data_IF_203376998720
#
_entry.id   IF_203376998720
#
_cell.length_a   1.000
_cell.length_b   1.000
_cell.length_c   1.000
_cell.angle_alpha   90.00
_cell.angle_beta   90.00
_cell.angle_gamma   90.00
#
_symmetry.space_group_name_H-M   'P 1'
#
loop_
_entity.id
_entity.type
_entity.pdbx_description
1 polymer ?
#
# COMPACT_ATOMS: atom_id res chain seq x y z
N UNK A 1 11.76 -35.01 24.49
CA UNK A 1 12.91 -34.14 23.88
C UNK A 1 13.03 -34.45 22.47
N UNK A 2 13.15 -35.42 21.82
CA UNK A 2 13.73 -35.40 20.11
C UNK A 2 11.88 -34.77 19.32
N UNK A 3 11.49 -35.20 19.41
CA UNK A 3 9.48 -35.06 19.04
C UNK A 3 9.24 -33.38 18.85
N UNK A 4 9.79 -32.72 20.13
CA UNK A 4 9.56 -31.15 20.35
C UNK A 4 10.71 -30.02 19.55
N UNK A 5 11.77 -30.69 19.44
CA UNK A 5 12.99 -30.45 18.15
C UNK A 5 12.48 -30.20 16.71
N UNK A 6 11.88 -31.47 16.83
CA UNK A 6 11.17 -31.80 15.56
C UNK A 6 9.90 -30.74 15.02
N UNK A 7 8.99 -30.21 16.17
CA UNK A 7 8.06 -29.42 16.06
C UNK A 7 8.29 -28.28 16.00
N UNK A 8 9.50 -27.67 16.48
CA UNK A 8 9.72 -26.35 16.79
C UNK A 8 10.59 -25.89 15.05
N UNK A 9 11.47 -27.14 14.86
CA UNK A 9 11.77 -26.76 13.44
C UNK A 9 11.07 -26.91 12.33
N UNK A 10 9.78 -27.48 12.37
CA UNK A 10 8.72 -27.58 11.31
C UNK A 10 8.10 -26.28 11.19
N UNK A 11 8.03 -25.94 12.91
CA UNK A 11 7.09 -24.69 12.93
C UNK A 11 7.69 -23.85 12.38
N UNK A 12 8.95 -23.45 12.72
CA UNK A 12 9.86 -22.13 12.16
C UNK A 12 10.10 -22.35 10.30
N UNK A 13 10.52 -23.29 9.98
CA UNK A 13 10.25 -23.40 8.61
C UNK A 13 8.95 -23.30 7.93
N UNK A 14 7.46 -23.50 8.59
CA UNK A 14 6.12 -23.22 8.03
C UNK A 14 6.12 -21.89 8.32
N UNK A 15 6.50 -21.14 9.15
CA UNK A 15 5.99 -19.44 9.80
C UNK A 15 6.61 -18.20 8.62
N UNK A 16 8.03 -18.62 8.05
CA UNK A 16 8.55 -18.08 6.99
C UNK A 16 7.91 -18.21 5.72
N UNK A 17 7.02 -19.24 5.47
CA UNK A 17 6.24 -19.19 4.16
C UNK A 17 5.22 -18.08 4.54
N UNK A 18 4.57 -17.74 5.42
CA UNK A 18 3.67 -17.03 5.99
C UNK A 18 3.89 -15.35 5.92
N UNK A 19 4.84 -15.33 5.60
CA UNK A 19 4.87 -13.99 5.03
C UNK A 19 4.23 -13.15 3.99
N UNK A 20 2.81 -13.01 4.35
CA UNK A 20 1.39 -12.61 4.00
C UNK A 20 1.68 -11.28 3.60
N UNK A 21 2.14 -10.80 2.43
CA UNK A 21 2.14 -9.48 1.95
C UNK A 21 2.80 -8.29 2.92
N UNK A 22 3.47 -6.98 2.13
CA UNK A 22 4.57 -6.30 2.42
C UNK A 22 3.39 -5.07 3.21
N UNK A 23 3.62 -4.65 4.39
CA UNK A 23 3.20 -2.87 4.59
C UNK A 23 3.49 -1.71 3.86
N UNK A 24 3.23 -1.09 4.33
CA UNK A 24 3.15 0.39 3.49
C UNK A 24 5.12 0.49 3.65
N UNK A 25 5.57 1.07 2.90
CA UNK A 25 6.69 1.97 2.59
C UNK A 25 7.74 0.66 2.86
N UNK A 26 7.51 -0.42 2.68
CA UNK A 26 8.12 -1.45 2.67
C UNK A 26 9.00 -1.84 1.14
N UNK A 27 10.06 -2.30 0.86
CA UNK A 27 10.65 -2.68 -0.59
C UNK A 27 10.24 -3.77 -1.21
N UNK A 28 9.40 -3.48 -2.59
CA UNK A 28 8.69 -4.15 -3.52
C UNK A 28 9.54 -4.44 -5.07
N UNK A 29 9.12 -5.83 -5.48
CA UNK A 29 9.31 -6.03 -6.73
C UNK A 29 8.10 -5.67 -7.84
N UNK A 30 7.27 -5.75 -7.45
CA UNK A 30 5.42 -6.27 -7.95
C UNK A 30 4.77 -5.92 -7.42
N UNK A 31 3.36 -5.72 -7.41
CA UNK A 31 2.28 -5.40 -7.02
C UNK A 31 1.95 -6.18 -6.00
N UNK A 32 2.06 -7.58 -6.48
CA UNK A 32 1.52 -8.77 -5.29
C UNK A 32 2.14 -8.94 -4.36
N UNK A 33 3.31 -8.56 -4.24
CA UNK A 33 4.47 -8.48 -3.01
C UNK A 33 3.62 -7.49 -2.13
N UNK A 34 2.70 -6.99 -2.16
CA UNK A 34 1.82 -5.69 -1.25
C UNK A 34 1.21 -5.96 -0.60
N UNK A 35 0.38 -5.73 0.34
CA UNK A 35 -0.95 -6.19 0.92
C UNK A 35 -2.13 -4.88 0.06
N UNK A 36 -2.88 -5.19 0.42
CA UNK A 36 -3.94 -4.62 -0.20
C UNK A 36 -4.50 -3.34 0.04
N UNK A 37 -4.94 -2.51 0.20
CA UNK A 37 -5.25 -1.97 -1.35
C UNK A 37 -3.85 -1.29 -1.94
N UNK A 38 -2.61 -1.53 -1.77
CA UNK A 38 -1.37 -1.03 -2.01
C UNK A 38 -0.67 -1.66 -2.93
N UNK A 39 0.08 -0.43 -4.20
CA UNK A 39 0.89 -1.18 -5.22
C UNK A 39 2.37 -0.90 -4.91
N UNK A 40 2.67 -1.45 -5.93
CA UNK A 40 4.36 -1.19 -5.70
C UNK A 40 4.76 -0.16 -6.76
N UNK A 41 5.15 0.94 -5.93
CA UNK A 41 5.34 2.03 -6.72
C UNK A 41 7.19 1.70 -7.63
N UNK A 42 6.83 1.75 -8.78
CA UNK A 42 8.03 1.36 -9.81
C UNK A 42 9.50 2.62 -9.88
N UNK A 43 8.89 3.76 -9.38
CA UNK A 43 10.50 4.50 -9.17
C UNK A 43 10.51 4.83 -7.66
N UNK A 44 10.02 4.44 -6.49
CA UNK A 44 10.41 3.86 -5.36
C UNK A 44 11.26 2.57 -5.22
N UNK A 45 10.69 1.74 -5.75
CA UNK A 45 10.85 0.43 -5.51
C UNK A 45 10.11 -0.08 -4.09
N UNK A 46 9.09 0.75 -3.77
CA UNK A 46 8.25 0.48 -2.41
C UNK A 46 6.46 0.05 -2.31
N UNK A 47 5.94 0.04 -1.41
CA UNK A 47 4.69 -0.45 -1.30
C UNK A 47 3.65 0.80 -1.16
N UNK A 48 3.09 1.53 -1.90
CA UNK A 48 2.39 3.00 -1.70
C UNK A 48 0.77 2.53 -1.97
N UNK A 49 0.15 3.47 -1.62
CA UNK A 49 -1.65 3.75 -1.73
C UNK A 49 -1.55 3.49 -3.44
N UNK A 50 -2.40 3.27 -4.15
CA UNK A 50 -2.53 3.57 -5.38
C UNK A 50 -3.39 4.96 -5.14
N UNK A 51 -3.39 5.21 -6.02
CA UNK A 51 -3.72 6.77 -6.70
C UNK A 51 -4.95 6.31 -7.29
N UNK A 52 -6.75 6.17 -6.69
CA UNK A 52 -7.31 5.72 -7.29
C UNK A 52 -7.37 7.07 -8.07
N UNK A 53 -6.72 7.60 -8.98
CA UNK A 53 -7.50 7.67 -10.32
C UNK A 53 -9.13 7.05 -10.07
N UNK A 54 -9.94 8.01 -9.50
CA UNK A 54 -11.58 7.39 -10.13
C UNK A 54 -11.40 7.59 -11.50
N UNK A 55 -11.41 6.04 -12.18
CA UNK A 55 -11.87 6.13 -13.09
C UNK A 55 -13.36 6.15 -13.00
N UNK A 56 -13.99 7.47 -12.78
CA UNK A 56 -15.61 7.91 -13.48
C UNK A 56 -15.82 7.81 -14.55
N UNK A 57 -15.86 6.59 -14.84
CA UNK A 57 -17.05 6.27 -15.98
C UNK A 57 -17.92 7.26 -15.81
N UNK A 58 -18.03 8.39 -16.74
CA UNK A 58 -18.66 9.87 -16.54
C UNK A 58 -19.34 9.91 -15.72
N UNK A 59 -19.27 11.28 -14.58
CA UNK A 59 -19.94 10.92 -13.51
C UNK A 59 -21.27 11.11 -14.11
N UNK A 60 -22.55 9.82 -13.19
CA UNK A 60 -23.71 10.51 -13.44
C UNK A 60 -23.96 11.81 -12.49
N UNK A 61 -24.37 13.17 -13.10
CA UNK A 61 -24.02 14.61 -12.82
C UNK A 61 -24.44 14.87 -11.28
N UNK A 62 -24.61 13.78 -10.31
CA UNK A 62 -25.30 14.87 -9.01
C UNK A 62 -24.06 14.44 -7.82
N UNK A 63 -22.95 13.97 -7.92
CA UNK A 63 -22.36 13.96 -6.43
C UNK A 63 -21.13 14.85 -6.36
N UNK A 64 -21.41 15.72 -5.47
CA UNK A 64 -20.21 16.69 -4.80
C UNK A 64 -19.16 15.74 -4.60
N UNK A 65 -18.02 16.22 -5.46
CA UNK A 65 -16.62 15.91 -4.86
C UNK A 65 -15.64 16.21 -4.09
N UNK A 66 -15.40 15.66 -3.18
CA UNK A 66 -14.51 15.73 -2.02
C UNK A 66 -13.05 15.61 -2.59
N UNK A 67 -12.22 16.38 -2.88
CA UNK A 67 -10.85 16.61 -3.16
C UNK A 67 -10.08 16.04 -1.99
N UNK A 68 -8.90 15.55 -2.36
CA UNK A 68 -8.15 15.35 -1.07
C UNK A 68 -7.09 16.44 -0.36
N UNK A 69 -7.26 16.90 0.82
CA UNK A 69 -7.07 18.43 1.12
C UNK A 69 -5.39 18.29 0.79
N UNK A 70 -4.53 17.52 0.16
CA UNK A 70 -3.07 17.50 -0.15
C UNK A 70 -2.53 18.27 -1.27
N UNK A 71 -3.10 19.25 -1.92
CA UNK A 71 -3.05 20.07 -3.01
C UNK A 71 -3.90 21.18 -2.56
N UNK A 72 -3.03 21.88 -1.32
CA UNK A 72 -3.23 23.21 -1.63
C UNK A 72 -1.78 23.65 -1.18
N UNK A 73 -1.09 24.40 -2.15
CA UNK A 73 0.22 24.63 -2.58
C UNK A 73 0.03 26.19 -2.11
N UNK A 74 1.06 26.61 -0.81
CA UNK A 74 1.06 27.28 -0.34
C UNK A 74 0.99 28.81 -1.07
N UNK A 75 -0.11 29.91 -1.23
CA UNK A 75 0.19 30.83 -2.14
C UNK A 75 0.34 32.23 -0.96
N UNK A 76 1.70 32.76 -1.75
CA UNK A 76 1.97 34.07 -1.31
C UNK A 76 1.42 35.37 -1.42
N UNK A 77 0.20 35.74 -0.30
CA UNK A 77 -0.74 36.62 -0.65
C UNK A 77 -1.05 37.44 0.58
N UNK A 78 -0.43 37.13 1.85
CA UNK A 78 -0.58 38.42 2.60
C UNK A 78 0.09 39.46 2.39
N UNK A 79 -0.60 40.38 1.33
CA UNK A 79 -0.14 42.02 1.27
C UNK A 79 -1.32 42.14 0.83
N UNK A 80 -2.30 42.48 2.24
CA UNK A 80 -2.66 44.10 1.97
C UNK A 80 -3.83 43.98 3.59
#
# INVERSE_FOLDING_TARGET
>A
MRALFAILIICVLTFNLITSCKPPGLLCAEDKDCCAPLICNPWAGRCTKKLSTTTVAPPPVDSPTQLPESYVEINEDNVL
#
